data_IF_713628973232
#
_entry.id   IF_713628973232
#
_cell.length_a   1.000
_cell.length_b   1.000
_cell.length_c   1.000
_cell.angle_alpha   90.00
_cell.angle_beta   90.00
_cell.angle_gamma   90.00
#
_symmetry.space_group_name_H-M   'P 1'
#
loop_
_entity.id
_entity.type
_entity.pdbx_description
1 polymer ?
#
# COMPACT_ATOMS: atom_id res chain seq x y z
N UNK A 1 3.20 -10.68 8.41
CA UNK A 1 2.01 -10.96 7.70
C UNK A 1 2.45 -11.60 6.21
N UNK A 2 1.61 -12.28 5.44
CA UNK A 2 1.65 -12.66 4.14
C UNK A 2 0.65 -12.22 3.14
N UNK A 3 1.24 -12.40 2.36
CA UNK A 3 0.73 -11.77 1.11
C UNK A 3 0.79 -12.79 -0.58
N UNK A 4 -0.20 -12.87 -1.03
CA UNK A 4 -0.11 -13.41 -2.26
C UNK A 4 -0.32 -13.45 -3.41
N UNK A 5 0.34 -13.50 -4.39
CA UNK A 5 0.33 -13.40 -6.01
C UNK A 5 0.01 -14.58 -6.70
N UNK A 6 -1.32 -14.01 -7.86
CA UNK A 6 -2.24 -15.24 -8.48
C UNK A 6 -1.98 -14.25 -9.54
N UNK A 7 -1.71 -13.29 -10.10
CA UNK A 7 -1.70 -12.73 -12.17
C UNK A 7 -0.54 -12.07 -11.90
N UNK A 8 -0.27 -11.74 -13.46
CA UNK A 8 1.30 -11.01 -14.15
C UNK A 8 1.10 -9.50 -13.64
N UNK A 9 1.11 -9.00 -12.96
CA UNK A 9 0.99 -7.12 -12.84
C UNK A 9 2.45 -6.89 -11.92
N UNK A 10 2.88 -5.64 -11.71
CA UNK A 10 4.19 -5.28 -10.92
C UNK A 10 3.08 -4.94 -9.91
N UNK A 11 4.26 -5.44 -8.53
CA UNK A 11 3.93 -4.88 -7.42
C UNK A 11 5.05 -3.65 -7.07
N UNK A 12 4.59 -2.61 -6.86
CA UNK A 12 5.63 -1.63 -6.23
C UNK A 12 5.60 -1.42 -4.61
N UNK A 13 6.84 -1.44 -3.94
CA UNK A 13 7.12 -1.19 -2.50
C UNK A 13 7.69 0.43 -2.18
N UNK A 14 6.74 0.89 -1.43
CA UNK A 14 7.01 2.10 -0.91
C UNK A 14 7.29 2.73 0.36
N UNK A 15 8.50 2.59 0.76
CA UNK A 15 8.65 3.52 2.16
C UNK A 15 8.69 4.63 2.46
N UNK A 16 7.55 5.21 3.20
CA UNK A 16 7.82 6.82 3.75
C UNK A 16 7.87 6.46 4.87
N UNK A 17 8.36 7.96 5.59
CA UNK A 17 8.52 8.23 6.72
C UNK A 17 7.39 9.50 7.21
N UNK A 18 6.55 9.02 8.40
CA UNK A 18 5.40 9.77 8.77
C UNK A 18 5.52 11.34 8.82
N UNK A 19 6.60 11.68 8.84
CA UNK A 19 6.25 13.07 8.48
C UNK A 19 5.76 13.57 7.20
N UNK A 20 6.30 12.56 6.24
CA UNK A 20 6.45 12.67 4.90
C UNK A 20 5.12 12.58 3.92
N UNK A 21 4.26 12.09 4.80
CA UNK A 21 2.53 11.34 4.24
C UNK A 21 1.96 12.36 2.88
N UNK A 22 2.14 13.64 3.21
CA UNK A 22 1.35 14.41 1.80
C UNK A 22 2.51 13.89 0.57
N UNK A 23 3.42 13.29 0.41
CA UNK A 23 4.22 13.31 -0.56
C UNK A 23 3.63 12.38 -1.51
N UNK A 24 2.84 10.96 -0.72
CA UNK A 24 1.60 10.05 -1.24
C UNK A 24 0.60 10.49 -2.26
N UNK A 25 0.24 11.64 -1.10
CA UNK A 25 -1.09 12.18 -1.94
C UNK A 25 -0.71 13.10 -3.64
N UNK A 26 0.87 13.92 -3.56
CA UNK A 26 0.85 14.09 -4.74
C UNK A 26 1.44 13.23 -5.61
N UNK A 27 2.26 11.99 -5.25
CA UNK A 27 2.37 10.66 -6.45
C UNK A 27 1.35 10.58 -6.86
N UNK A 28 0.58 9.56 -6.08
CA UNK A 28 -0.88 8.86 -6.03
C UNK A 28 -1.73 9.81 -6.84
N UNK A 29 -1.71 11.48 -7.04
CA UNK A 29 -2.45 12.37 -8.15
C UNK A 29 -2.14 12.43 -9.13
N UNK A 30 -0.73 12.02 -9.57
CA UNK A 30 -0.39 11.97 -10.56
C UNK A 30 -0.03 10.54 -11.48
N UNK A 31 -0.48 9.73 -10.85
CA UNK A 31 -0.55 8.24 -11.33
C UNK A 31 -1.42 8.86 -12.62
N UNK A 32 -1.01 7.66 -14.00
CA UNK A 32 -1.85 7.89 -14.88
C UNK A 32 -2.59 6.19 -14.90
N UNK A 33 -4.23 6.91 -15.23
CA UNK A 33 -5.64 5.89 -15.00
C UNK A 33 -5.49 4.94 -15.18
N UNK A 34 -4.19 4.23 -15.75
CA UNK A 34 -4.25 2.81 -16.37
C UNK A 34 -2.77 1.83 -16.16
N UNK A 35 -2.83 1.76 -15.04
CA UNK A 35 -1.78 0.96 -14.47
C UNK A 35 -2.00 -0.19 -13.90
N UNK A 36 -1.53 -1.71 -14.32
CA UNK A 36 -2.02 -2.80 -13.70
C UNK A 36 -0.70 -2.78 -13.25
N UNK A 37 -0.79 -2.47 -11.38
CA UNK A 37 0.17 -2.12 -10.85
C UNK A 37 -0.46 -2.61 -8.96
N UNK A 38 -0.21 -2.90 -8.45
CA UNK A 38 -0.45 -2.96 -6.93
C UNK A 38 0.57 -2.36 -6.24
N UNK A 39 0.13 -1.15 -5.18
CA UNK A 39 1.13 -0.89 -4.63
C UNK A 39 1.01 -1.26 -3.07
N UNK A 40 2.57 -1.02 -2.22
CA UNK A 40 2.77 -1.93 -0.95
C UNK A 40 3.42 -0.39 -0.34
N UNK A 41 2.75 0.07 0.85
CA UNK A 41 2.90 1.35 1.68
C UNK A 41 3.67 0.59 2.51
N UNK A 42 4.75 1.14 3.12
CA UNK A 42 5.47 0.81 4.81
C UNK A 42 5.36 2.59 5.00
N UNK A 43 4.79 2.43 6.24
CA UNK A 43 4.80 3.89 6.54
C UNK A 43 5.70 3.56 7.96
N UNK A 44 6.90 4.35 7.98
CA UNK A 44 7.59 4.11 9.65
C UNK A 44 7.98 5.04 10.16
N UNK A 45 8.15 5.07 11.35
CA UNK A 45 7.88 6.37 12.15
C UNK A 45 8.40 5.93 13.49
N UNK A 46 9.40 6.81 13.88
CA UNK A 46 9.91 6.62 15.28
C UNK A 46 9.30 6.35 16.42
N UNK A 47 7.84 7.06 16.95
CA UNK A 47 6.91 7.06 17.54
C UNK A 47 5.53 5.80 17.24
N UNK A 48 5.26 4.69 16.63
CA UNK A 48 4.09 3.81 16.55
C UNK A 48 2.75 4.66 16.94
N UNK A 49 1.96 4.90 16.08
CA UNK A 49 0.62 5.12 16.31
C UNK A 49 0.34 6.19 14.91
N UNK A 50 0.16 5.38 13.66
CA UNK A 50 -0.83 6.06 12.51
C UNK A 50 -1.07 4.97 11.68
N UNK A 51 -2.23 4.93 11.54
CA UNK A 51 -3.11 3.50 10.75
C UNK A 51 -4.25 4.10 9.91
N UNK A 52 -5.13 5.32 10.88
CA UNK A 52 -6.42 5.48 10.64
C UNK A 52 -6.49 6.29 9.88
N UNK A 53 -6.02 7.35 9.46
CA UNK A 53 -6.19 8.75 8.78
C UNK A 53 -5.30 8.50 7.24
N UNK A 54 -4.63 7.39 7.21
CA UNK A 54 -3.73 7.29 5.69
C UNK A 54 -4.63 6.83 5.04
N UNK A 55 -5.23 5.94 5.27
CA UNK A 55 -6.90 5.35 4.57
C UNK A 55 -7.71 6.41 3.74
N UNK A 56 -8.01 7.12 4.51
CA UNK A 56 -8.86 8.30 4.42
C UNK A 56 -8.59 9.33 3.33
N UNK A 57 -7.35 9.67 3.62
CA UNK A 57 -6.35 10.56 2.63
C UNK A 57 -6.09 9.93 1.51
N UNK A 58 -5.67 9.03 1.19
CA UNK A 58 -5.92 8.62 -0.27
C UNK A 58 -6.66 7.82 -1.07
N UNK A 59 -8.17 7.86 -0.43
CA UNK A 59 -9.46 7.52 -0.89
C UNK A 59 -9.60 8.80 -1.75
N UNK A 60 -9.24 9.67 -0.93
CA UNK A 60 -10.01 10.80 -1.70
C UNK A 60 -8.93 11.33 -2.55
N UNK A 61 -7.79 11.51 -3.57
CA UNK A 61 -6.50 11.15 -4.06
C UNK A 61 -6.09 10.28 -5.02
N UNK A 62 -6.87 9.33 -5.10
CA UNK A 62 -6.49 7.94 -6.30
C UNK A 62 -8.00 7.21 -6.54
N UNK A 63 -7.89 6.50 -7.59
CA UNK A 63 -9.21 5.85 -8.11
C UNK A 63 -8.82 4.71 -7.53
N UNK A 64 -7.78 4.11 -7.10
CA UNK A 64 -7.00 2.82 -6.39
C UNK A 64 -7.94 2.77 -5.36
N UNK A 65 -8.41 1.33 -4.97
CA UNK A 65 -8.52 0.63 -4.16
C UNK A 65 -7.86 0.74 -2.56
N UNK A 66 -8.18 1.32 -1.78
CA UNK A 66 -7.06 1.27 -0.83
C UNK A 66 -7.58 0.40 1.04
N UNK A 67 -6.74 -0.40 1.15
CA UNK A 67 -6.94 -1.48 2.44
C UNK A 67 -5.69 -1.39 3.19
N UNK A 68 -5.74 -2.13 4.58
CA UNK A 68 -4.44 -2.44 5.26
C UNK A 68 -4.37 -4.16 4.72
N UNK A 69 -3.22 -4.36 4.75
CA UNK A 69 -2.92 -6.08 4.69
C UNK A 69 -3.51 -6.98 5.55
N UNK A 70 -3.73 -7.69 5.57
CA UNK A 70 -4.45 -8.54 6.65
C UNK A 70 -3.36 -10.13 6.28
N UNK A 71 -2.95 -11.17 7.39
CA UNK A 71 -2.35 -12.09 6.90
C UNK A 71 -3.13 -13.15 5.80
N UNK A 72 -2.39 -13.64 5.07
CA UNK A 72 -2.80 -14.74 3.92
C UNK A 72 -3.27 -13.83 2.67
N UNK A 73 -3.73 -12.30 3.13
CA UNK A 73 -4.03 -11.78 1.41
C UNK A 73 -3.74 -11.80 0.16
N UNK A 74 -4.33 -12.14 -0.99
CA UNK A 74 -4.01 -12.29 -2.20
C UNK A 74 -3.87 -11.02 -2.44
N UNK A 75 -3.21 -10.36 -3.34
CA UNK A 75 -2.51 -9.14 -3.99
C UNK A 75 -3.40 -9.57 -5.36
N UNK A 76 -4.54 -8.11 -5.88
CA UNK A 76 -4.71 -7.79 -6.06
C UNK A 76 -4.27 -6.42 -7.39
N UNK A 77 -4.21 -6.35 -8.53
CA UNK A 77 -3.61 -4.94 -9.05
C UNK A 77 -4.60 -3.99 -8.94
N UNK A 78 -4.49 -3.26 -9.12
CA UNK A 78 -5.27 -1.60 -9.14
C UNK A 78 -5.76 -1.21 -7.29
N UNK A 79 -4.61 -1.67 -6.59
CA UNK A 79 -5.05 -1.74 -5.11
C UNK A 79 -3.97 -1.32 -4.52
N UNK A 80 -4.07 -0.52 -3.34
CA UNK A 80 -2.76 0.69 -2.45
C UNK A 80 -3.10 -0.56 -1.20
N UNK A 81 -2.33 -1.37 -0.63
CA UNK A 81 -1.78 -1.76 0.26
C UNK A 81 -1.08 -1.23 1.51
N UNK A 82 -1.46 -1.05 2.71
CA UNK A 82 -1.11 -0.42 3.79
C UNK A 82 -0.87 -1.36 4.84
N UNK A 83 0.71 -1.86 5.14
CA UNK A 83 1.36 -2.29 5.82
C UNK A 83 0.70 -2.06 7.37
N UNK A 84 0.16 -2.47 8.17
CA UNK A 84 -0.05 -2.05 9.65
C UNK A 84 1.59 -1.59 10.23
N UNK A 85 1.93 -1.09 11.30
CA UNK A 85 2.54 -1.01 12.02
C UNK A 85 3.47 -1.69 13.11
N UNK A 86 5.06 -1.89 13.05
CA UNK A 86 5.49 -3.00 13.97
C UNK A 86 5.31 -4.02 13.17
N UNK A 87 4.80 -4.19 12.21
CA UNK A 87 4.87 -5.99 11.37
C UNK A 87 5.89 -5.73 10.02
N UNK A 88 6.41 -7.11 10.16
CA UNK A 88 7.11 -7.26 8.87
C UNK A 88 6.25 -8.08 7.81
N UNK A 89 6.17 -7.69 6.84
CA UNK A 89 5.64 -8.22 5.38
C UNK A 89 6.35 -9.45 4.68
N UNK A 90 6.04 -9.85 4.09
CA UNK A 90 6.61 -11.43 3.62
C UNK A 90 5.77 -11.44 2.54
N UNK A 91 6.14 -11.36 0.97
CA UNK A 91 5.53 -11.90 0.29
C UNK A 91 5.58 -13.38 -0.53
N UNK A 92 4.82 -13.85 -1.01
CA UNK A 92 5.12 -15.23 -1.19
C UNK A 92 4.18 -15.26 -2.74
N UNK A 93 4.66 -16.15 -3.21
CA UNK A 93 3.81 -17.13 -4.45
C UNK A 93 2.59 -17.72 -4.07
N UNK A 94 1.72 -17.86 -5.07
CA UNK A 94 0.53 -19.57 -4.84
C UNK A 94 1.37 -20.47 -5.33
N UNK A 95 1.83 -21.09 -4.18
CA UNK A 95 1.50 -22.47 -5.25
C UNK A 95 0.65 -22.96 -5.72
#
# INVERSE_FOLDING_TARGET
MKLQLENQFFVVGLAIFAENLKLLETFFSHLPKQLNIAFIIVVQNQSANFPSHLVQLLKGKTILTVHKIEDGMIINPWTVYIVPEGKYLHLCNVD
#
